data_IF_915415054350
#
_entry.id   IF_915415054350
#
_cell.length_a   1.000
_cell.length_b   1.000
_cell.length_c   1.000
_cell.angle_alpha   90.00
_cell.angle_beta   90.00
_cell.angle_gamma   90.00
#
_symmetry.space_group_name_H-M   'P 1'
#
loop_
_entity.id
_entity.type
_entity.pdbx_description
1 polymer ?
#
# COMPACT_ATOMS: atom_id res chain seq x y z
N UNK A 1 3.18 -1.73 -8.22
CA UNK A 1 4.05 -1.12 -9.17
C UNK A 1 4.66 -1.02 -10.06
N UNK A 2 5.61 0.39 -10.38
CA UNK A 2 5.09 1.37 -11.81
C UNK A 2 6.73 1.65 -11.98
N UNK A 3 7.19 0.69 -13.32
CA UNK A 3 8.46 1.28 -13.65
C UNK A 3 8.22 2.46 -14.86
N UNK A 4 8.77 3.16 -15.31
CA UNK A 4 8.83 4.62 -16.31
C UNK A 4 10.05 4.50 -16.82
N UNK A 5 10.20 4.96 -18.06
CA UNK A 5 11.57 5.03 -18.08
C UNK A 5 12.16 4.60 -20.11
N UNK A 6 12.84 4.39 -20.20
CA UNK A 6 13.69 4.21 -21.69
C UNK A 6 13.49 2.58 -21.41
N UNK A 7 12.92 2.44 -22.77
CA UNK A 7 12.29 0.95 -22.75
C UNK A 7 13.36 -0.20 -23.00
N UNK A 8 14.40 -0.38 -23.73
CA UNK A 8 16.35 -0.92 -23.89
C UNK A 8 16.44 -1.29 -22.40
N UNK A 9 16.21 -0.29 -21.05
CA UNK A 9 16.83 -1.39 -19.93
C UNK A 9 15.38 -1.14 -18.63
N UNK A 10 14.60 -1.01 -18.78
CA UNK A 10 13.35 -1.34 -18.06
C UNK A 10 13.44 -2.45 -18.04
N UNK A 11 12.94 -3.89 -18.82
CA UNK A 11 13.42 -5.47 -18.76
C UNK A 11 14.28 -5.34 -17.63
N UNK A 12 15.39 -5.18 -18.10
CA UNK A 12 16.39 -5.55 -17.35
C UNK A 12 16.42 -5.11 -15.78
N UNK A 13 15.70 -4.16 -15.37
CA UNK A 13 15.64 -2.97 -14.33
C UNK A 13 14.67 -3.92 -13.50
N UNK A 14 13.56 -4.27 -13.83
CA UNK A 14 12.37 -4.70 -13.48
C UNK A 14 12.64 -6.17 -13.11
N UNK A 15 13.34 -7.20 -14.26
CA UNK A 15 14.39 -8.53 -13.45
C UNK A 15 14.71 -8.16 -12.24
N UNK A 16 15.56 -7.29 -12.02
CA UNK A 16 16.44 -6.42 -10.99
C UNK A 16 15.92 -6.64 -9.34
N UNK A 17 14.28 -5.98 -9.97
CA UNK A 17 13.59 -5.45 -8.61
C UNK A 17 12.93 -6.67 -8.21
N UNK A 18 12.53 -7.35 -9.42
CA UNK A 18 11.54 -8.69 -8.87
C UNK A 18 12.66 -10.23 -8.01
N UNK A 19 14.11 -9.80 -8.63
CA UNK A 19 14.79 -10.69 -8.22
C UNK A 19 15.03 -10.13 -6.26
N UNK A 20 15.27 -8.89 -6.04
CA UNK A 20 15.32 -8.38 -4.73
C UNK A 20 14.26 -8.72 -3.78
N UNK A 21 12.85 -8.70 -4.50
CA UNK A 21 11.75 -8.73 -4.02
C UNK A 21 11.83 -10.46 -3.33
N UNK A 22 11.70 -11.48 -4.74
CA UNK A 22 11.85 -12.71 -4.40
C UNK A 22 12.68 -13.08 -3.40
N UNK A 23 14.38 -11.98 -2.86
CA UNK A 23 14.93 -12.85 -1.94
C UNK A 23 15.21 -11.63 -1.15
N UNK A 24 14.47 -10.63 -0.70
CA UNK A 24 13.90 -9.74 0.17
C UNK A 24 14.42 -10.80 1.71
N UNK A 25 15.64 -10.01 2.27
CA UNK A 25 16.08 -10.28 3.55
C UNK A 25 15.90 -9.15 4.45
N UNK A 26 15.52 -8.97 5.98
CA UNK A 26 15.43 -7.56 6.98
C UNK A 26 16.73 -7.84 7.19
N UNK A 27 17.17 -6.27 7.00
CA UNK A 27 18.34 -5.96 7.45
C UNK A 27 17.79 -5.34 8.76
N UNK A 28 18.53 -5.64 9.96
CA UNK A 28 17.63 -5.44 11.53
C UNK A 28 18.13 -4.13 11.32
N UNK A 29 19.54 -3.22 10.98
CA UNK A 29 19.81 -1.77 11.31
C UNK A 29 18.74 -0.96 10.35
N UNK A 30 18.02 -1.28 8.90
CA UNK A 30 17.41 -0.75 8.56
C UNK A 30 15.79 -0.72 8.60
N UNK A 31 15.25 -1.56 9.16
CA UNK A 31 14.17 -2.04 9.94
C UNK A 31 13.97 -1.47 11.26
N UNK A 32 14.99 -1.05 12.01
CA UNK A 32 14.34 -0.04 13.42
C UNK A 32 14.80 1.60 12.49
N UNK A 33 15.23 2.29 11.70
CA UNK A 33 14.84 3.62 11.16
C UNK A 33 13.71 3.69 10.64
N UNK A 34 13.50 2.55 9.41
CA UNK A 34 12.16 2.66 8.96
C UNK A 34 11.10 2.88 10.14
N UNK A 35 11.11 2.01 10.87
CA UNK A 35 9.82 1.75 12.30
C UNK A 35 10.22 3.17 13.15
N UNK A 36 11.14 3.68 12.99
CA UNK A 36 11.23 4.92 14.09
C UNK A 36 10.67 6.12 13.13
N UNK A 37 11.10 6.47 11.58
CA UNK A 37 10.32 6.97 10.54
C UNK A 37 8.73 7.08 10.66
N UNK A 38 7.88 6.05 10.72
CA UNK A 38 6.69 5.63 10.67
C UNK A 38 6.21 5.98 12.63
N UNK A 39 6.58 5.31 12.81
CA UNK A 39 5.88 5.82 14.41
C UNK A 39 6.35 7.21 14.13
N UNK A 40 6.91 8.11 13.95
CA UNK A 40 7.17 9.78 13.71
C UNK A 40 6.38 10.23 13.10
N UNK A 41 5.73 9.86 11.73
CA UNK A 41 4.90 9.80 10.93
C UNK A 41 3.50 10.04 10.91
N UNK A 42 3.07 8.94 12.02
CA UNK A 42 1.81 8.84 12.48
C UNK A 42 1.78 9.58 13.45
N UNK A 43 2.69 10.32 14.21
CA UNK A 43 3.06 11.04 15.53
C UNK A 43 2.36 12.50 14.95
N UNK A 44 3.29 12.84 14.02
CA UNK A 44 3.54 13.94 13.18
C UNK A 44 1.84 14.24 12.45
N UNK A 45 0.89 13.20 12.07
CA UNK A 45 -0.29 13.65 11.52
C UNK A 45 -1.16 14.72 12.06
N UNK A 46 -0.85 15.18 13.77
CA UNK A 46 -1.58 16.21 14.09
C UNK A 46 -1.46 17.83 13.55
N UNK A 47 0.04 17.63 12.95
CA UNK A 47 0.90 18.55 12.50
C UNK A 47 0.29 19.07 10.79
N UNK A 48 -0.14 18.08 10.43
CA UNK A 48 -0.89 18.14 9.04
C UNK A 48 -2.27 19.25 9.22
N UNK A 49 -2.07 20.23 8.05
CA UNK A 49 -3.32 20.98 7.80
C UNK A 49 -4.43 21.14 7.85
N UNK A 50 -5.32 21.52 8.53
CA UNK A 50 -7.14 20.95 8.85
C UNK A 50 -7.74 20.38 8.05
N UNK A 51 -7.43 20.94 6.48
CA UNK A 51 -8.01 20.20 5.32
C UNK A 51 -7.73 18.94 4.79
N UNK A 52 -6.68 18.56 5.14
CA UNK A 52 -5.85 16.76 5.06
C UNK A 52 -6.26 16.39 6.10
N UNK A 53 -6.85 16.68 7.16
CA UNK A 53 -7.12 15.44 8.34
C UNK A 53 -8.52 15.91 7.81
N UNK A 54 -9.12 16.67 7.37
CA UNK A 54 -10.57 16.30 7.54
C UNK A 54 -10.54 15.68 6.08
N UNK A 55 -9.55 15.32 4.94
CA UNK A 55 -9.72 14.58 4.32
C UNK A 55 -9.60 13.02 4.49
N UNK A 56 -8.43 13.15 5.20
CA UNK A 56 -8.46 11.51 5.68
C UNK A 56 -9.33 11.07 6.64
N UNK A 57 -10.18 11.48 7.48
CA UNK A 57 -11.17 11.44 8.23
C UNK A 57 -12.35 11.07 7.38
N UNK A 58 -12.72 11.94 6.30
CA UNK A 58 -14.02 11.11 5.39
C UNK A 58 -13.14 10.25 4.95
N UNK A 59 -11.98 9.86 4.20
CA UNK A 59 -11.81 8.37 3.91
C UNK A 59 -12.32 7.39 4.76
N UNK A 60 -11.78 7.52 6.00
CA UNK A 60 -12.16 6.84 6.78
C UNK A 60 -13.57 6.34 7.31
N UNK A 61 -14.53 7.10 6.93
CA UNK A 61 -15.55 7.45 7.19
C UNK A 61 -16.73 6.02 6.00
N UNK A 62 -15.67 6.73 4.75
CA UNK A 62 -16.60 5.80 3.32
C UNK A 62 -15.65 4.71 3.01
N UNK A 63 -14.39 4.56 3.83
CA UNK A 63 -14.19 3.35 3.49
C UNK A 63 -14.59 1.73 3.93
N UNK A 64 -14.77 0.45 3.50
CA UNK A 64 -15.61 -0.25 3.83
C UNK A 64 -14.60 -1.10 5.17
N UNK A 65 -13.25 -1.32 5.00
CA UNK A 65 -12.06 -1.15 6.49
C UNK A 65 -11.45 -0.90 6.41
N UNK A 66 -11.11 0.66 6.59
CA UNK A 66 -10.45 1.46 7.00
C UNK A 66 -9.33 1.04 8.03
N UNK A 67 -8.38 1.63 8.23
CA UNK A 67 -7.77 1.12 9.41
C UNK A 67 -6.54 2.51 10.05
N UNK A 68 -6.94 3.38 11.25
CA UNK A 68 -6.85 4.47 11.75
C UNK A 68 -5.26 4.72 11.87
N UNK A 69 -4.92 5.49 11.48
CA UNK A 69 -3.37 5.92 12.04
C UNK A 69 -3.09 5.34 13.34
N UNK A 70 -3.78 5.95 14.25
CA UNK A 70 -3.70 5.23 16.08
C UNK A 70 -3.61 3.92 16.15
N UNK A 71 -4.43 3.29 15.61
CA UNK A 71 -4.48 1.80 15.54
C UNK A 71 -3.16 0.95 14.92
N UNK A 72 -2.84 1.89 13.57
CA UNK A 72 -1.42 1.55 13.19
C UNK A 72 -0.37 1.51 13.83
N UNK A 73 -0.91 2.80 14.78
CA UNK A 73 1.01 3.39 15.95
C UNK A 73 1.20 2.17 17.09
N UNK A 74 -0.38 1.43 17.21
CA UNK A 74 0.12 1.03 17.98
C UNK A 74 0.34 0.04 17.71
N UNK A 75 -0.27 -1.09 16.83
CA UNK A 75 -0.01 -2.00 15.86
C UNK A 75 1.66 -2.06 16.14
N UNK A 76 2.71 -0.68 15.86
CA UNK A 76 3.69 -0.58 15.29
C UNK A 76 4.84 -0.93 16.35
N UNK A 77 4.36 -0.71 17.51
CA UNK A 77 4.59 -1.05 19.13
C UNK A 77 5.47 -2.67 18.84
N UNK A 78 4.37 -3.65 18.56
CA UNK A 78 4.20 -4.66 19.13
C UNK A 78 4.94 -5.39 17.74
N UNK A 79 5.27 -5.06 16.67
CA UNK A 79 6.13 -5.38 15.48
C UNK A 79 7.71 -5.61 15.91
N UNK A 80 7.99 -6.56 15.52
CA UNK A 80 9.78 -7.18 15.28
C UNK A 80 10.33 -7.79 13.60
N UNK A 81 11.63 -7.22 13.64
CA UNK A 81 11.84 -7.62 12.25
C UNK A 81 11.37 -8.74 11.46
N UNK A 82 11.35 -10.27 12.75
CA UNK A 82 11.47 -11.66 12.37
C UNK A 82 9.56 -11.62 11.88
N UNK A 83 9.29 -10.97 12.21
CA UNK A 83 7.60 -10.66 12.08
C UNK A 83 7.10 -9.78 10.64
N UNK A 84 7.91 -9.45 9.83
CA UNK A 84 8.23 -8.39 8.59
C UNK A 84 8.91 -9.32 8.06
N UNK A 85 9.91 -10.32 8.58
CA UNK A 85 10.44 -11.53 7.73
C UNK A 85 9.41 -12.69 7.25
N UNK A 86 8.69 -13.33 8.30
CA UNK A 86 7.63 -13.72 7.79
C UNK A 86 6.63 -13.44 6.97
N UNK A 87 6.34 -12.42 7.13
CA UNK A 87 5.33 -11.39 6.04
C UNK A 87 5.62 -11.60 5.25
N UNK A 88 6.57 -11.12 4.44
CA UNK A 88 7.26 -10.92 3.29
C UNK A 88 7.32 -12.39 2.61
N UNK A 89 7.80 -13.68 2.96
CA UNK A 89 7.05 -15.07 2.81
C UNK A 89 5.68 -15.65 2.60
N UNK A 90 4.72 -15.01 3.24
CA UNK A 90 3.61 -15.06 3.34
C UNK A 90 2.65 -14.12 2.02
N UNK A 91 3.31 -12.93 2.16
CA UNK A 91 2.86 -12.11 1.00
C UNK A 91 3.38 -12.42 -0.40
N UNK A 92 4.50 -13.28 -0.40
CA UNK A 92 4.32 -13.40 -2.11
C UNK A 92 4.33 -14.88 -1.85
N UNK A 93 3.37 -15.75 -1.02
CA UNK A 93 3.05 -17.15 -0.88
C UNK A 93 2.25 -17.56 -1.72
N UNK A 94 0.96 -16.50 -1.66
CA UNK A 94 -0.21 -16.73 -2.84
C UNK A 94 -0.22 -15.13 -3.64
N UNK A 95 -0.17 -15.07 -4.23
CA UNK A 95 -0.42 -13.42 -5.35
C UNK A 95 -1.13 -13.78 -6.70
N UNK A 96 -1.56 -12.68 -7.30
CA UNK A 96 -2.38 -12.35 -8.08
C UNK A 96 -1.80 -11.32 -9.01
N UNK A 97 -0.91 -10.97 -9.96
CA UNK A 97 -0.53 -9.56 -10.97
C UNK A 97 -1.36 -9.52 -12.10
N UNK A 98 -1.54 -8.17 -12.47
CA UNK A 98 -2.22 -7.50 -13.10
C UNK A 98 -1.16 -6.54 -13.65
N UNK A 99 -1.01 -6.54 -15.06
CA UNK A 99 -0.03 -5.58 -15.42
C UNK A 99 -0.44 -4.72 -16.86
N UNK A 100 -0.06 -3.88 -16.62
CA UNK A 100 -0.57 -2.60 -17.93
C UNK A 100 0.82 -1.94 -18.41
N UNK A 101 0.88 -1.71 -19.91
CA UNK A 101 2.05 -1.69 -20.35
C UNK A 101 1.69 -0.41 -21.64
N UNK A 102 2.02 0.55 -20.81
CA UNK A 102 1.85 2.19 -21.99
C UNK A 102 3.37 2.46 -22.57
N UNK A 103 3.49 2.88 -23.83
CA UNK A 103 4.20 3.29 -24.55
C UNK A 103 4.95 2.78 -26.08
N UNK A 104 6.18 2.47 -25.85
CA UNK A 104 7.14 2.33 -27.42
C UNK A 104 7.33 0.84 -26.51
N UNK A 105 6.62 0.03 -26.82
CA UNK A 105 6.71 -1.60 -26.45
C UNK A 105 5.74 -2.54 -27.19
N UNK A 106 5.44 -3.38 -28.26
CA UNK A 106 5.10 -4.33 -28.80
C UNK A 106 4.27 -5.21 -28.39
N UNK A 107 2.88 -5.68 -28.45
CA UNK A 107 2.29 -6.66 -27.65
C UNK A 107 2.86 -8.24 -27.51
N UNK A 108 4.05 -8.57 -28.11
CA UNK A 108 4.60 -9.74 -27.97
C UNK A 108 6.01 -9.43 -26.67
N UNK A 109 6.38 -8.31 -26.49
CA UNK A 109 7.34 -7.77 -25.86
C UNK A 109 6.36 -7.81 -24.83
N UNK A 110 5.44 -7.35 -24.21
CA UNK A 110 4.78 -6.53 -23.00
C UNK A 110 4.38 -8.25 -22.74
N UNK A 111 3.96 -9.10 -23.70
CA UNK A 111 3.26 -10.78 -22.85
C UNK A 111 4.52 -11.33 -22.40
N UNK A 112 5.93 -11.20 -23.33
CA UNK A 112 7.17 -11.74 -22.93
C UNK A 112 7.65 -11.40 -21.61
N UNK A 113 7.75 -10.05 -21.31
CA UNK A 113 7.66 -9.44 -20.21
C UNK A 113 6.76 -10.05 -18.38
N UNK A 114 5.66 -10.74 -18.97
CA UNK A 114 4.91 -10.48 -17.76
C UNK A 114 5.21 -11.98 -17.72
N UNK A 115 5.41 -13.24 -18.98
CA UNK A 115 6.00 -14.48 -18.88
C UNK A 115 7.04 -14.44 -17.85
N UNK A 116 8.05 -13.65 -18.38
CA UNK A 116 9.56 -13.76 -17.64
C UNK A 116 9.13 -13.26 -15.96
N UNK A 117 8.17 -12.06 -15.44
CA UNK A 117 7.98 -12.43 -14.33
C UNK A 117 7.27 -13.30 -13.58
N UNK A 118 6.20 -13.51 -14.37
CA UNK A 118 5.95 -14.88 -13.49
C UNK A 118 6.58 -16.39 -13.39
N UNK A 119 8.08 -16.20 -14.77
CA UNK A 119 8.88 -17.19 -14.74
C UNK A 119 9.99 -17.04 -13.05
N UNK A 120 10.25 -15.81 -12.84
CA UNK A 120 10.89 -15.55 -11.72
C UNK A 120 10.15 -15.36 -10.44
N UNK A 121 9.26 -15.51 -10.52
CA UNK A 121 7.86 -14.94 -8.81
C UNK A 121 7.28 -16.48 -8.72
N UNK A 122 7.65 -16.99 -9.65
CA UNK A 122 6.64 -18.32 -9.32
C UNK A 122 8.09 -19.79 -9.64
N UNK A 123 9.12 -19.77 -9.74
CA UNK A 123 9.77 -20.84 -10.16
C UNK A 123 10.92 -20.61 -8.91
N UNK A 124 10.54 -20.24 -7.88
CA UNK A 124 11.74 -20.51 -6.73
C UNK A 124 11.64 -21.32 -6.25
N UNK A 125 12.80 -22.25 -6.47
CA UNK A 125 12.88 -23.90 -5.40
C UNK A 125 12.46 -23.53 -3.85
N UNK A 126 12.66 -22.85 -3.15
CA UNK A 126 12.41 -22.68 -1.79
C UNK A 126 10.69 -21.91 -1.76
N UNK A 127 10.04 -21.46 -2.74
CA UNK A 127 9.04 -20.74 -2.73
C UNK A 127 7.95 -20.66 -3.92
N UNK A 128 6.79 -21.94 -4.01
CA UNK A 128 5.80 -21.85 -4.69
C UNK A 128 4.85 -20.60 -4.27
N UNK A 129 4.60 -19.41 -5.35
CA UNK A 129 3.92 -19.07 -5.25
C UNK A 129 2.69 -19.20 -5.90
N UNK A 130 1.29 -19.34 -4.57
CA UNK A 130 0.21 -20.05 -5.44
C UNK A 130 -0.74 -18.52 -6.33
N UNK A 131 -1.41 -19.07 -7.27
CA UNK A 131 -2.34 -18.34 -7.69
C UNK A 131 -3.79 -18.06 -6.63
N UNK A 132 -4.15 -16.56 -6.48
CA UNK A 132 -5.21 -16.28 -6.07
C UNK A 132 -6.55 -17.06 -5.99
N UNK A 133 -7.72 -17.37 -5.31
CA UNK A 133 -8.71 -17.97 -5.84
C UNK A 133 -9.38 -16.98 -6.26
N UNK A 134 -10.62 -16.95 -7.15
CA UNK A 134 -11.43 -16.08 -7.65
C UNK A 134 -12.30 -14.88 -6.52
N UNK A 135 -12.57 -16.42 -5.26
CA UNK A 135 -13.28 -15.37 -4.32
C UNK A 135 -12.76 -14.80 -3.21
N UNK A 136 -11.16 -14.82 -3.48
CA UNK A 136 -10.26 -14.05 -2.32
C UNK A 136 -9.85 -12.63 -3.18
N UNK A 137 -10.31 -12.41 -4.47
CA UNK A 137 -10.09 -10.89 -4.87
C UNK A 137 -10.89 -10.26 -4.11
N UNK A 138 -9.77 -9.08 -3.73
CA UNK A 138 -10.83 -7.69 -2.62
C UNK A 138 -11.74 -6.80 -4.09
N UNK A 139 -12.54 -7.00 -3.30
CA UNK A 139 -13.85 -5.88 -3.89
C UNK A 139 -13.60 -4.37 -3.00
N UNK A 140 -12.97 -3.43 -3.84
CA UNK A 140 -13.20 -2.52 -3.01
C UNK A 140 -14.68 -1.46 -2.91
N UNK A 141 -15.50 -1.44 -1.90
CA UNK A 141 -16.94 -1.22 -1.32
C UNK A 141 -16.47 0.33 -1.14
N UNK A 142 -17.41 1.40 -1.12
CA UNK A 142 -17.47 2.03 -0.44
C UNK A 142 -18.73 2.44 0.35
N UNK A 143 -19.18 2.90 1.44
CA UNK A 143 -20.08 2.78 2.19
C UNK A 143 -21.02 3.68 1.09
N UNK A 144 -22.47 3.25 1.37
CA UNK A 144 -23.43 3.92 0.85
C UNK A 144 -24.24 4.81 1.69
N UNK A 145 -24.47 6.33 1.93
CA UNK A 145 -24.87 7.10 2.61
C UNK A 145 -26.22 7.05 2.05
N UNK A 146 -27.26 7.14 3.47
CA UNK A 146 -28.47 6.94 3.31
C UNK A 146 -28.97 8.23 2.39
N UNK A 147 -30.10 7.66 1.34
CA UNK A 147 -30.98 9.14 0.93
C UNK A 147 -31.80 10.33 1.89
N UNK A 148 -31.28 11.65 1.65
CA UNK A 148 -31.49 12.61 2.55
C UNK A 148 -31.88 12.77 3.78
N UNK A 149 -30.36 12.22 4.04
CA UNK A 149 -29.64 12.39 5.43
C UNK A 149 -28.32 13.04 5.73
N UNK A 150 -28.07 13.88 6.26
CA UNK A 150 -26.69 14.77 6.62
C UNK A 150 -26.18 14.10 7.72
N UNK A 151 -24.57 13.76 7.22
CA UNK A 151 -24.08 13.20 8.64
C UNK A 151 -23.05 14.35 8.94
N UNK A 152 -22.61 14.79 10.26
CA UNK A 152 -21.05 15.11 10.58
C UNK A 152 -20.65 14.47 11.47
N UNK A 153 -19.63 14.64 11.16
CA UNK A 153 -18.34 14.07 12.19
C UNK A 153 -17.22 14.73 12.53
N UNK A 154 -17.46 15.70 13.60
CA UNK A 154 -16.18 16.91 14.23
C UNK A 154 -15.10 16.21 14.77
N UNK A 155 -13.99 17.12 14.85
CA UNK A 155 -12.83 16.47 15.02
C UNK A 155 -12.19 17.48 15.58
N UNK A 156 -11.78 17.18 17.16
CA UNK A 156 -11.15 18.19 18.04
C UNK A 156 -9.63 18.70 17.33
N UNK A 157 -9.52 19.93 17.85
CA UNK A 157 -7.95 20.50 17.33
C UNK A 157 -6.75 19.56 17.94
N UNK A 158 -6.29 18.98 16.77
CA UNK A 158 -4.93 18.22 17.39
C UNK A 158 -3.56 18.93 17.43
N UNK A 159 -3.67 19.79 16.86
CA UNK A 159 -2.84 21.29 16.56
C UNK A 159 -3.11 22.53 17.11
N UNK A 160 -2.31 22.58 18.88
CA UNK A 160 -3.20 24.13 19.21
C UNK A 160 -2.32 25.36 18.52
N UNK A 161 -1.43 25.11 17.93
CA UNK A 161 -0.47 26.05 17.24
C UNK A 161 -1.22 26.49 16.22
N UNK A 162 -2.14 25.43 15.30
CA UNK A 162 -2.65 26.36 14.17
C UNK A 162 -4.01 27.02 14.72
N UNK A 163 -4.56 28.36 14.36
CA UNK A 163 -5.73 28.63 14.82
C UNK A 163 -6.91 27.59 13.42
N UNK A 164 -6.82 27.91 12.32
CA UNK A 164 -7.45 27.67 10.98
C UNK A 164 -8.25 25.98 11.16
N UNK A 165 -9.11 26.06 10.86
CA UNK A 165 -10.51 24.97 10.81
C UNK A 165 -10.53 25.17 9.08
N UNK A 166 -11.18 23.98 8.85
CA UNK A 166 -11.41 23.20 7.94
C UNK A 166 -12.67 22.44 7.60
N UNK A 167 -13.31 22.54 6.89
CA UNK A 167 -14.90 21.65 6.78
C UNK A 167 -14.40 20.94 5.47
N UNK A 168 -14.77 19.69 5.29
CA UNK A 168 -15.19 18.87 3.96
C UNK A 168 -16.53 18.23 3.89
N UNK A 169 -17.00 18.65 2.79
CA UNK A 169 -18.08 18.18 2.72
C UNK A 169 -18.63 17.63 1.64
N UNK A 170 -19.25 16.58 1.46
CA UNK A 170 -19.04 15.48 0.56
C UNK A 170 -20.10 14.58 -0.03
N UNK A 171 -20.62 15.10 -1.27
CA UNK A 171 -22.25 14.69 -1.53
C UNK A 171 -21.94 13.58 -2.98
N UNK A 172 -22.72 12.59 -2.15
CA UNK A 172 -22.46 11.01 -2.99
C UNK A 172 -23.93 11.32 -3.78
#
# INVERSE_FOLDING_TARGET
MTVFGCNQKIKLFLDAIIEKVAQFEVKLEKNSVLKESMVKEYENFKFRQPYQQAMYYSSLILEDNPWPGSEKLEALVHLVAEDLSKFSYLLLSTTFFEFSAEGNIGPSEAETLVIDIEKLSFYIPEQICKTLFASQFLTNRIVKLQTARSHFYPVHYLNQDNENSALLFYLQ
#
